data_IF_080315259247
#
_entry.id   IF_080315259247
#
_cell.length_a   1.000
_cell.length_b   1.000
_cell.length_c   1.000
_cell.angle_alpha   90.00
_cell.angle_beta   90.00
_cell.angle_gamma   90.00
#
_symmetry.space_group_name_H-M   'P 1'
#
loop_
_entity.id
_entity.type
_entity.pdbx_description
1 polymer ?
#
# COMPACT_ATOMS: atom_id res chain seq x y z
N UNK A 1 -11.14 20.00 -41.89
CA UNK A 1 -11.80 20.71 -40.83
C UNK A 1 -11.76 20.10 -39.53
N UNK A 2 -10.75 21.10 -38.43
CA UNK A 2 -10.91 20.17 -37.27
C UNK A 2 -12.11 20.81 -36.02
N UNK A 3 -12.38 19.87 -35.91
CA UNK A 3 -13.51 20.02 -34.75
C UNK A 3 -12.55 20.34 -33.85
N UNK A 4 -13.55 21.91 -33.27
CA UNK A 4 -13.30 22.68 -32.44
C UNK A 4 -14.33 21.68 -31.02
N UNK A 5 -13.75 20.94 -30.25
CA UNK A 5 -14.01 20.91 -29.18
C UNK A 5 -14.52 21.87 -28.23
N UNK A 6 -15.88 22.06 -27.68
CA UNK A 6 -15.99 23.28 -27.10
C UNK A 6 -15.73 22.88 -25.83
N UNK A 7 -15.01 23.89 -24.78
CA UNK A 7 -14.60 23.99 -23.80
C UNK A 7 -15.74 24.69 -22.82
N UNK A 8 -16.65 24.55 -23.13
CA UNK A 8 -18.37 25.46 -22.73
C UNK A 8 -18.62 24.56 -21.45
N UNK A 9 -18.03 24.86 -20.44
CA UNK A 9 -19.40 24.71 -18.91
C UNK A 9 -18.96 23.65 -18.37
N UNK A 10 -17.77 23.19 -18.09
CA UNK A 10 -17.34 21.88 -17.01
C UNK A 10 -18.12 22.64 -15.68
N UNK A 11 -19.52 21.95 -15.66
CA UNK A 11 -19.95 22.17 -14.04
C UNK A 11 -19.49 21.83 -12.88
N UNK A 12 -18.80 22.85 -12.25
CA UNK A 12 -18.40 22.19 -10.91
C UNK A 12 -19.02 21.30 -10.05
N UNK A 13 -18.27 20.41 -9.76
CA UNK A 13 -19.28 18.88 -9.31
C UNK A 13 -18.78 18.75 -7.98
N UNK A 14 -19.93 18.70 -6.81
CA UNK A 14 -19.47 18.34 -5.58
C UNK A 14 -19.74 16.58 -5.13
N UNK A 15 -18.69 16.29 -4.48
CA UNK A 15 -18.94 14.86 -4.45
C UNK A 15 -18.17 14.39 -2.36
N UNK A 16 -18.01 12.89 -2.33
CA UNK A 16 -17.49 12.52 -0.99
C UNK A 16 -16.46 11.65 -1.61
N UNK A 17 -15.81 11.49 -0.76
CA UNK A 17 -14.58 10.42 -0.95
C UNK A 17 -14.53 9.50 0.40
N UNK A 18 -15.14 8.14 0.04
CA UNK A 18 -15.77 7.25 0.18
C UNK A 18 -13.91 6.47 1.11
N UNK A 19 -13.44 6.49 2.22
CA UNK A 19 -12.18 6.26 2.89
C UNK A 19 -11.13 7.75 3.74
N UNK A 20 -11.63 8.00 4.94
CA UNK A 20 -10.59 8.60 5.48
C UNK A 20 -9.40 8.48 5.92
N UNK A 21 -8.56 8.12 4.77
CA UNK A 21 -6.93 8.02 4.96
C UNK A 21 -6.03 8.32 4.10
N UNK A 22 -4.88 8.18 3.93
CA UNK A 22 -3.99 8.77 3.36
C UNK A 22 -4.22 8.80 2.09
N UNK A 23 -5.13 7.85 1.30
CA UNK A 23 -5.47 7.67 0.33
C UNK A 23 -6.86 8.37 0.16
N UNK A 24 -7.39 8.46 0.64
CA UNK A 24 -8.69 9.55 0.54
C UNK A 24 -8.29 11.07 0.74
N UNK A 25 -7.26 11.10 1.20
CA UNK A 25 -6.33 13.06 0.85
C UNK A 25 -6.31 13.02 -0.38
N UNK A 26 -5.25 11.85 -0.91
CA UNK A 26 -4.84 11.89 -2.30
C UNK A 26 -5.80 11.78 -3.53
N UNK A 27 -6.81 11.50 -3.17
CA UNK A 27 -8.28 11.13 -3.95
C UNK A 27 -8.91 12.48 -4.19
N UNK A 28 -8.82 13.25 -3.02
CA UNK A 28 -9.31 14.15 -2.81
C UNK A 28 -8.71 15.51 -3.65
N UNK A 29 -7.61 15.57 -3.85
CA UNK A 29 -6.25 16.67 -3.75
C UNK A 29 -6.43 16.09 -5.43
N UNK A 30 -6.73 15.08 -5.98
CA UNK A 30 -6.93 14.94 -7.75
C UNK A 30 -8.07 15.68 -8.56
N UNK A 31 -9.56 14.93 -7.15
CA UNK A 31 -10.42 16.13 -7.67
C UNK A 31 -10.62 16.89 -7.96
N UNK A 32 -9.76 17.69 -6.66
CA UNK A 32 -9.79 19.60 -6.67
C UNK A 32 -8.99 19.75 -7.58
N UNK A 33 -7.83 18.98 -8.20
CA UNK A 33 -6.83 20.05 -9.33
C UNK A 33 -8.13 19.67 -10.52
N UNK A 34 -9.16 19.35 -10.85
CA UNK A 34 -9.53 19.28 -11.63
C UNK A 34 -10.98 20.40 -11.37
N UNK A 35 -11.01 21.09 -10.49
CA UNK A 35 -11.91 22.21 -9.63
C UNK A 35 -13.07 21.51 -9.31
N UNK A 36 -13.08 20.25 -9.25
CA UNK A 36 -14.16 20.00 -8.29
C UNK A 36 -14.29 19.82 -7.01
N UNK A 37 -15.29 19.84 -6.03
CA UNK A 37 -15.27 20.09 -4.63
C UNK A 37 -15.45 18.94 -4.10
N UNK A 38 -14.99 18.89 -2.51
CA UNK A 38 -15.05 17.34 -1.71
C UNK A 38 -15.61 18.48 -0.50
N UNK A 39 -16.70 17.63 -0.27
CA UNK A 39 -17.50 18.11 1.01
C UNK A 39 -17.81 17.16 2.31
N UNK A 40 -16.91 16.23 2.20
CA UNK A 40 -16.72 14.95 3.22
C UNK A 40 -15.98 14.10 2.68
N UNK A 41 -15.57 13.28 4.15
CA UNK A 41 -15.02 11.73 3.83
C UNK A 41 -15.81 10.87 4.58
N UNK A 42 -16.33 9.83 3.70
CA UNK A 42 -17.31 8.61 4.34
C UNK A 42 -16.13 7.51 4.87
N UNK A 43 -16.69 6.92 6.06
CA UNK A 43 -16.24 5.83 6.32
C UNK A 43 -16.50 4.62 7.52
N UNK A 44 -16.45 3.78 7.09
CA UNK A 44 -17.29 2.64 8.05
C UNK A 44 -16.81 2.81 9.67
N UNK A 45 -15.48 3.11 9.59
CA UNK A 45 -15.59 3.30 11.17
C UNK A 45 -16.16 4.15 12.04
N UNK A 46 -17.04 4.18 12.81
CA UNK A 46 -17.77 4.97 13.56
C UNK A 46 -17.11 5.85 14.68
N UNK A 47 -15.48 5.45 15.06
CA UNK A 47 -15.08 6.19 15.59
C UNK A 47 -14.33 7.47 15.15
N UNK A 48 -14.36 8.00 13.53
CA UNK A 48 -14.04 8.68 13.31
C UNK A 48 -15.46 9.49 12.62
N UNK A 49 -16.39 9.17 12.90
CA UNK A 49 -17.51 10.34 12.59
C UNK A 49 -17.53 11.38 13.41
N UNK A 50 -18.12 12.61 12.89
CA UNK A 50 -17.47 13.96 13.31
C UNK A 50 -16.73 14.92 13.23
N UNK A 51 -16.04 13.53 13.35
CA UNK A 51 -14.57 14.00 13.45
C UNK A 51 -14.11 14.84 11.78
N UNK A 52 -12.57 15.86 11.40
CA UNK A 52 -12.59 15.77 10.20
C UNK A 52 -10.98 16.09 9.89
N UNK A 53 -10.87 15.51 8.80
CA UNK A 53 -9.68 15.07 7.75
C UNK A 53 -9.53 16.38 6.51
N UNK A 54 -8.78 17.01 6.76
CA UNK A 54 -7.84 17.85 5.77
C UNK A 54 -9.38 18.90 5.41
N UNK A 55 -9.88 19.32 6.84
CA UNK A 55 -11.00 20.38 6.89
C UNK A 55 -11.78 20.26 6.13
N UNK A 56 -12.65 18.54 5.70
CA UNK A 56 -13.19 18.22 5.38
C UNK A 56 -14.29 17.05 6.76
N UNK A 57 -15.11 17.39 6.75
CA UNK A 57 -16.41 16.45 8.03
C UNK A 57 -15.53 14.90 7.77
N UNK A 58 -16.00 14.04 8.83
CA UNK A 58 -16.05 12.48 8.23
C UNK A 58 -17.19 11.97 9.30
N UNK A 59 -18.22 11.49 8.00
CA UNK A 59 -19.62 11.47 8.22
C UNK A 59 -19.89 9.79 7.89
N UNK A 60 -20.75 8.87 8.65
CA UNK A 60 -21.35 7.86 8.40
C UNK A 60 -21.99 7.90 6.61
N UNK A 61 -21.75 6.52 6.14
CA UNK A 61 -21.78 6.52 4.50
C UNK A 61 -23.00 6.66 3.98
N UNK A 62 -24.56 6.30 5.14
CA UNK A 62 -25.39 6.40 4.72
C UNK A 62 -26.21 7.99 4.84
N UNK A 63 -24.97 8.78 5.13
CA UNK A 63 -25.54 10.20 4.99
C UNK A 63 -25.96 10.28 3.44
N UNK A 64 -25.53 9.57 2.14
CA UNK A 64 -25.33 9.60 0.82
C UNK A 64 -27.06 9.07 0.92
N UNK A 65 -28.06 8.52 1.30
CA UNK A 65 -29.33 8.71 1.11
C UNK A 65 -30.15 9.40 0.74
N UNK A 66 -29.55 10.62 2.08
CA UNK A 66 -30.14 11.59 2.58
C UNK A 66 -29.91 13.23 2.13
N UNK A 67 -28.44 13.47 1.36
CA UNK A 67 -28.08 14.68 0.79
C UNK A 67 -27.66 13.90 -0.57
N UNK A 68 -27.54 15.47 -1.39
CA UNK A 68 -27.19 15.46 -2.76
C UNK A 68 -25.73 16.05 -3.10
N UNK A 69 -25.87 15.03 -4.03
CA UNK A 69 -24.17 14.84 -4.12
C UNK A 69 -23.78 14.17 -6.02
N UNK A 70 -23.28 14.68 -6.95
CA UNK A 70 -22.57 14.64 -8.55
C UNK A 70 -22.03 13.15 -8.05
N UNK A 71 -21.45 12.63 -7.69
CA UNK A 71 -19.85 11.96 -7.16
C UNK A 71 -19.72 11.27 -5.64
N UNK A 72 -19.58 9.82 -5.55
CA UNK A 72 -18.79 9.75 -4.30
C UNK A 72 -17.56 8.81 -5.08
N UNK A 73 -16.37 9.36 -4.84
CA UNK A 73 -14.74 9.20 -4.85
C UNK A 73 -14.74 7.70 -3.93
N UNK A 74 -13.78 6.87 -4.84
CA UNK A 74 -13.67 5.84 -3.56
C UNK A 74 -12.02 6.32 -3.63
N UNK A 75 -11.62 6.08 -1.82
CA UNK A 75 -10.30 6.66 -1.70
C UNK A 75 -9.85 5.74 -0.98
N UNK A 76 -9.73 4.22 -1.58
CA UNK A 76 -9.11 2.68 -1.17
C UNK A 76 -9.11 2.14 -1.98
N UNK A 77 -7.65 2.06 -2.63
CA UNK A 77 -7.40 0.74 -3.57
C UNK A 77 -8.07 -0.74 -3.15
N UNK A 78 -7.52 -1.15 -1.90
CA UNK A 78 -7.76 -2.18 -1.78
C UNK A 78 -9.25 -2.85 -1.37
N UNK A 79 -10.30 -2.30 -1.67
CA UNK A 79 -11.43 -2.30 -1.04
C UNK A 79 -12.63 -1.57 -2.15
N UNK A 80 -11.91 -1.57 -3.42
CA UNK A 80 -12.52 -0.79 -4.75
C UNK A 80 -13.76 -1.28 -5.15
N UNK A 81 -13.58 -2.75 -5.17
CA UNK A 81 -14.80 -3.90 -5.29
C UNK A 81 -15.98 -4.23 -4.86
N UNK A 82 -15.51 -3.85 -3.18
CA UNK A 82 -15.91 -3.93 -1.73
C UNK A 82 -17.14 -2.95 -1.63
N UNK A 83 -16.32 -1.37 -1.79
CA UNK A 83 -17.04 -0.42 -1.57
C UNK A 83 -18.25 -0.05 -2.60
N UNK A 84 -17.90 -0.37 -4.00
CA UNK A 84 -18.56 0.24 -4.88
C UNK A 84 -20.01 -1.13 -4.72
N UNK A 85 -20.00 -2.07 -4.65
CA UNK A 85 -21.16 -3.25 -4.03
C UNK A 85 -21.62 -2.49 -2.94
N UNK A 86 -20.90 -2.10 -1.55
CA UNK A 86 -21.70 -0.91 -0.84
C UNK A 86 -22.45 -0.18 -0.63
N UNK A 87 -22.22 1.25 -1.69
CA UNK A 87 -22.59 2.34 -2.18
C UNK A 87 -23.69 1.45 -3.37
N UNK A 88 -23.47 0.76 -3.95
CA UNK A 88 -24.86 0.02 -4.82
C UNK A 88 -25.83 -0.53 -4.15
N UNK A 89 -25.51 -1.64 -3.22
CA UNK A 89 -26.38 -1.71 -1.99
C UNK A 89 -27.17 -0.28 -1.27
N UNK A 90 -26.82 0.66 -0.84
CA UNK A 90 -27.09 2.00 -0.71
C UNK A 90 -27.89 3.16 -1.42
N UNK A 91 -28.21 2.15 -2.81
CA UNK A 91 -28.83 2.97 -3.70
C UNK A 91 -28.31 3.94 -4.40
N UNK A 92 -26.91 3.35 -4.20
CA UNK A 92 -25.64 4.95 -5.13
C UNK A 92 -25.62 4.30 -6.66
N UNK A 93 -26.00 5.07 -7.89
CA UNK A 93 -26.05 4.88 -9.31
C UNK A 93 -24.56 4.82 -9.33
N UNK A 94 -24.34 3.67 -10.44
CA UNK A 94 -22.84 3.16 -10.52
C UNK A 94 -22.22 4.30 -11.12
N UNK A 95 -22.59 5.35 -12.43
CA UNK A 95 -22.62 6.39 -12.76
C UNK A 95 -22.12 7.11 -11.85
N UNK A 96 -22.19 7.52 -10.46
CA UNK A 96 -21.80 8.70 -9.99
C UNK A 96 -20.21 8.07 -8.95
N UNK A 97 -20.30 6.60 -8.88
CA UNK A 97 -18.72 6.38 -8.45
C UNK A 97 -17.84 5.76 -9.39
N UNK A 98 -16.83 7.03 -8.61
CA UNK A 98 -15.64 7.26 -9.49
C UNK A 98 -13.99 6.46 -8.56
N UNK A 99 -13.10 6.28 -8.97
CA UNK A 99 -12.37 5.91 -8.51
C UNK A 99 -11.45 7.29 -9.39
N UNK A 100 -11.06 7.84 -9.12
CA UNK A 100 -10.00 8.87 -9.39
C UNK A 100 -8.13 8.67 -8.77
N UNK A 101 -7.77 7.79 -7.91
CA UNK A 101 -6.53 7.29 -8.23
C UNK A 101 -6.54 5.77 -8.16
N UNK A 102 -5.93 5.28 -9.29
CA UNK A 102 -5.55 3.99 -9.26
C UNK A 102 -4.09 3.62 -9.20
N UNK A 103 -4.15 2.56 -8.06
CA UNK A 103 -2.95 1.87 -7.18
C UNK A 103 -2.12 1.51 -8.53
N UNK A 104 -0.54 2.01 -8.59
CA UNK A 104 0.73 1.65 -9.82
C UNK A 104 0.58 0.10 -8.97
N UNK A 105 1.11 -0.95 -9.97
CA UNK A 105 0.95 -2.44 -9.87
C UNK A 105 2.45 -2.84 -10.47
N UNK A 106 2.76 -3.71 -9.68
CA UNK A 106 3.67 -4.27 -10.73
C UNK A 106 3.59 -5.05 -11.55
N UNK A 107 3.95 -5.43 -12.61
CA UNK A 107 4.04 -6.28 -13.74
C UNK A 107 5.58 -7.00 -13.72
N UNK A 108 5.43 -8.76 -14.49
CA UNK A 108 7.12 -8.87 -14.54
C UNK A 108 8.02 -8.48 -15.13
N UNK A 109 8.94 -8.18 -14.22
CA UNK A 109 10.28 -7.56 -14.14
C UNK A 109 10.95 -8.09 -15.76
N UNK A 110 11.19 -6.72 -16.84
CA UNK A 110 11.61 -7.18 -18.12
C UNK A 110 12.92 -7.60 -18.06
N UNK A 111 14.23 -7.54 -16.85
CA UNK A 111 15.25 -8.03 -17.17
C UNK A 111 15.11 -9.90 -16.78
N UNK A 112 16.31 -10.20 -16.83
CA UNK A 112 16.22 -11.66 -16.97
C UNK A 112 17.13 -12.04 -15.83
N UNK A 113 16.74 -13.04 -14.92
CA UNK A 113 17.50 -13.37 -13.85
C UNK A 113 17.38 -15.25 -13.67
N UNK A 114 18.38 -15.42 -13.17
CA UNK A 114 18.50 -16.99 -12.97
C UNK A 114 17.86 -17.25 -11.72
N UNK A 115 17.17 -18.35 -11.94
CA UNK A 115 16.50 -19.01 -10.97
C UNK A 115 16.67 -18.95 -10.01
N UNK A 116 17.81 -19.04 -9.28
CA UNK A 116 18.54 -19.21 -8.02
C UNK A 116 18.24 -17.66 -7.57
N UNK A 117 18.35 -16.99 -8.50
CA UNK A 117 18.28 -14.86 -7.44
C UNK A 117 16.81 -15.02 -7.34
N UNK A 118 16.18 -15.61 -7.87
CA UNK A 118 14.92 -15.21 -8.00
C UNK A 118 14.23 -15.90 -6.24
N UNK A 119 14.79 -16.84 -6.12
CA UNK A 119 13.92 -17.73 -4.97
C UNK A 119 14.84 -18.15 -3.64
N UNK A 120 16.80 -17.86 -3.78
CA UNK A 120 17.05 -17.86 -2.66
C UNK A 120 17.87 -16.26 -2.24
N UNK A 121 18.18 -15.87 -0.94
CA UNK A 121 19.19 -14.73 -0.76
C UNK A 121 20.55 -15.43 -0.99
N UNK A 122 21.11 -14.37 -1.06
CA UNK A 122 22.62 -13.85 -1.32
C UNK A 122 22.81 -14.85 0.49
N UNK A 123 23.90 -15.90 0.42
CA UNK A 123 24.37 -16.95 1.53
C UNK A 123 24.67 -16.12 2.26
N UNK A 124 25.39 -15.11 2.24
CA UNK A 124 25.87 -14.36 3.64
C UNK A 124 25.08 -13.06 4.03
N UNK A 125 23.39 -13.62 3.69
CA UNK A 125 22.00 -12.99 4.45
C UNK A 125 22.24 -13.65 5.46
N UNK A 126 22.18 -14.93 5.55
CA UNK A 126 22.00 -15.87 6.58
C UNK A 126 23.05 -16.30 8.28
N UNK A 127 24.39 -15.76 7.42
CA UNK A 127 25.33 -15.56 8.40
C UNK A 127 25.95 -14.14 9.08
N UNK A 128 25.44 -13.01 8.32
CA UNK A 128 25.61 -11.67 8.77
C UNK A 128 25.17 -11.90 10.36
N UNK A 129 25.99 -10.96 11.14
CA UNK A 129 25.59 -10.39 12.64
C UNK A 129 24.49 -10.54 12.90
N UNK A 130 24.25 -9.59 12.18
CA UNK A 130 22.09 -8.96 12.58
C UNK A 130 21.44 -10.33 12.40
N UNK A 131 21.96 -11.15 11.65
CA UNK A 131 20.53 -12.13 11.39
C UNK A 131 20.86 -13.24 12.60
N UNK A 132 22.08 -13.45 13.12
CA UNK A 132 22.89 -14.15 14.22
C UNK A 132 22.19 -13.93 15.59
N UNK A 133 22.48 -12.24 15.56
CA UNK A 133 22.06 -11.54 16.45
C UNK A 133 20.18 -12.16 16.55
N UNK A 134 19.25 -11.60 15.39
CA UNK A 134 17.80 -12.07 15.65
C UNK A 134 17.79 -13.54 16.14
N UNK A 135 18.50 -14.14 15.56
CA UNK A 135 18.51 -15.87 16.45
C UNK A 135 18.80 -16.18 17.51
N UNK A 136 19.27 -15.39 18.08
CA UNK A 136 19.90 -15.46 19.29
C UNK A 136 19.10 -14.97 20.48
N UNK A 137 17.80 -14.41 20.11
CA UNK A 137 16.31 -13.81 20.60
C UNK A 137 15.44 -15.17 20.80
N UNK A 138 15.88 -16.03 19.71
CA UNK A 138 15.10 -17.17 20.02
C UNK A 138 13.24 -17.16 20.06
N UNK A 139 12.65 -16.24 19.23
CA UNK A 139 11.26 -15.79 18.99
C UNK A 139 10.32 -17.17 17.88
N UNK A 140 9.81 -17.02 18.73
CA UNK A 140 8.95 -18.55 18.35
C UNK A 140 7.56 -17.98 17.66
N UNK A 141 7.71 -17.40 16.73
CA UNK A 141 6.31 -16.94 15.32
C UNK A 141 5.57 -18.20 14.90
N UNK A 142 4.12 -18.38 15.73
CA UNK A 142 3.05 -18.84 15.44
C UNK A 142 2.16 -18.49 15.03
N UNK A 143 2.11 -17.06 14.28
CA UNK A 143 1.25 -16.43 13.62
C UNK A 143 1.24 -16.85 12.27
N UNK A 144 0.23 -17.67 11.73
CA UNK A 144 -0.09 -18.56 11.02
C UNK A 144 -0.42 -17.69 9.62
N UNK A 145 -1.30 -16.78 9.84
CA UNK A 145 -1.00 -15.73 8.93
C UNK A 145 -0.21 -14.53 8.74
N UNK A 146 0.80 -14.44 9.10
CA UNK A 146 1.72 -13.67 8.47
C UNK A 146 2.53 -14.66 8.03
N UNK A 147 3.10 -15.73 8.63
CA UNK A 147 3.54 -16.95 7.89
C UNK A 147 3.21 -17.05 5.80
N UNK A 148 1.94 -17.00 6.23
CA UNK A 148 0.94 -17.41 4.94
C UNK A 148 1.34 -16.23 4.17
N UNK A 149 1.31 -14.96 4.36
CA UNK A 149 1.60 -13.66 3.79
C UNK A 149 3.02 -13.60 3.29
N UNK A 150 3.75 -13.93 3.60
CA UNK A 150 5.82 -14.45 3.50
C UNK A 150 5.36 -15.24 2.16
N UNK A 151 5.35 -16.33 2.80
CA UNK A 151 5.11 -17.61 1.65
C UNK A 151 4.48 -16.59 0.30
N UNK A 152 3.38 -16.05 0.35
CA UNK A 152 2.67 -15.91 -0.86
C UNK A 152 3.33 -14.23 -1.29
N UNK A 153 3.92 -13.62 -0.41
CA UNK A 153 5.19 -12.80 -0.97
C UNK A 153 6.02 -12.93 -1.69
N UNK A 154 6.76 -14.51 -1.49
CA UNK A 154 7.91 -14.97 -2.11
C UNK A 154 7.18 -15.76 -3.47
N UNK A 155 5.94 -15.79 -3.02
CA UNK A 155 5.61 -16.55 -4.81
C UNK A 155 5.16 -14.95 -5.72
N UNK A 156 4.90 -14.21 -5.05
CA UNK A 156 4.70 -12.96 -6.20
C UNK A 156 5.61 -12.69 -6.52
N UNK A 157 6.87 -12.62 -5.68
CA UNK A 157 7.83 -11.94 -6.06
C UNK A 157 8.40 -13.05 -7.68
N UNK A 158 9.10 -13.85 -6.90
CA UNK A 158 9.05 -15.24 -7.96
C UNK A 158 8.37 -15.16 -9.40
N UNK A 159 7.16 -15.27 -9.38
CA UNK A 159 6.26 -14.70 -10.77
C UNK A 159 6.22 -13.27 -11.18
N UNK A 160 6.64 -12.64 -10.62
CA UNK A 160 7.24 -11.06 -11.46
C UNK A 160 8.49 -10.89 -11.36
N UNK A 161 8.83 -12.24 -11.19
CA UNK A 161 10.94 -12.24 -12.05
C UNK A 161 11.89 -10.88 -10.80
N UNK A 162 11.14 -10.57 -9.69
CA UNK A 162 11.74 -9.72 -8.63
C UNK A 162 12.87 -10.92 -7.82
N UNK A 163 14.28 -10.25 -7.37
CA UNK A 163 14.94 -11.06 -7.06
C UNK A 163 14.79 -10.83 -5.91
N UNK A 164 14.92 -11.76 -4.61
CA UNK A 164 14.58 -11.28 -3.23
C UNK A 164 15.49 -10.91 -2.44
N UNK A 165 16.93 -10.87 -2.97
CA UNK A 165 17.54 -10.09 -2.89
C UNK A 165 17.44 -8.35 -2.79
N UNK A 166 16.81 -7.50 -3.64
CA UNK A 166 16.68 -6.34 -3.54
C UNK A 166 15.67 -6.62 -3.25
N UNK A 167 15.17 -6.67 -2.22
CA UNK A 167 13.28 -6.17 -1.60
C UNK A 167 13.78 -6.51 0.36
N UNK A 168 13.46 -5.81 1.33
CA UNK A 168 13.28 -5.92 2.27
C UNK A 168 11.73 -4.95 3.21
N UNK A 169 11.64 -6.48 3.70
CA UNK A 169 10.42 -6.47 5.29
C UNK A 169 10.50 -5.27 5.66
N UNK A 170 9.56 -4.26 5.97
CA UNK A 170 9.79 -3.00 7.01
C UNK A 170 8.54 -3.31 7.32
N UNK A 171 8.58 -1.70 8.29
CA UNK A 171 6.68 -1.81 8.73
C UNK A 171 6.32 -2.51 10.02
N UNK A 172 5.25 -3.11 9.70
CA UNK A 172 4.35 -3.63 10.95
C UNK A 172 4.68 -5.63 10.93
N UNK A 173 5.04 -5.51 9.55
CA UNK A 173 5.88 -6.68 10.09
C UNK A 173 7.07 -7.03 10.69
N UNK A 174 7.73 -6.33 10.57
CA UNK A 174 9.31 -6.37 11.55
C UNK A 174 9.35 -6.31 12.89
N UNK A 175 8.03 -5.55 13.33
CA UNK A 175 7.67 -5.58 14.98
C UNK A 175 7.06 -6.98 15.07
N UNK A 176 6.29 -8.00 14.46
CA UNK A 176 5.86 -8.94 14.24
C UNK A 176 6.46 -10.35 14.34
N UNK A 177 7.94 -10.32 13.63
CA UNK A 177 8.81 -11.49 13.36
C UNK A 177 9.59 -10.92 14.72
N UNK A 178 9.65 -10.16 15.81
CA UNK A 178 10.23 -9.60 16.87
C UNK A 178 8.98 -9.99 17.86
N UNK A 179 8.12 -10.67 17.88
CA UNK A 179 7.17 -11.01 18.80
C UNK A 179 6.77 -9.70 19.43
N UNK A 180 6.72 -9.05 19.37
CA UNK A 180 6.34 -7.48 19.78
C UNK A 180 4.90 -7.12 19.38
N UNK A 181 4.18 -8.09 18.69
CA UNK A 181 2.49 -7.67 18.04
C UNK A 181 2.43 -8.92 17.16
N UNK A 182 1.17 -9.04 17.27
CA UNK A 182 -0.19 -10.23 16.57
C UNK A 182 -0.41 -9.11 15.19
N UNK A 183 -0.33 -10.08 13.95
CA UNK A 183 -1.57 -9.89 12.91
C UNK A 183 -2.96 -9.53 13.04
N UNK A 184 -3.01 -8.66 12.67
CA UNK A 184 -4.39 -7.98 12.79
C UNK A 184 -5.28 -8.21 11.72
N UNK A 185 -6.03 -8.02 11.30
CA UNK A 185 -7.37 -8.20 9.96
C UNK A 185 -6.86 -7.08 9.47
N UNK A 186 -6.31 -7.38 7.68
CA UNK A 186 -6.26 -6.41 7.10
C UNK A 186 -5.06 -5.90 6.86
N UNK A 187 -3.82 -6.30 7.90
CA UNK A 187 -2.77 -6.07 7.92
C UNK A 187 -2.01 -6.65 6.22
N UNK A 188 -1.02 -5.75 5.68
CA UNK A 188 0.08 -5.86 4.90
C UNK A 188 1.06 -6.38 5.56
N UNK A 189 1.93 -6.46 4.23
CA UNK A 189 3.63 -6.83 4.52
C UNK A 189 3.99 -5.15 3.71
N UNK A 190 4.78 -4.76 4.49
CA UNK A 190 5.26 -3.61 3.61
C UNK A 190 6.62 -3.94 2.96
N UNK A 191 7.04 -3.58 2.06
CA UNK A 191 8.19 -3.73 1.36
C UNK A 191 9.29 -2.50 1.15
N UNK A 192 10.29 -2.49 1.09
CA UNK A 192 11.27 -1.56 -0.13
C UNK A 192 11.51 -2.12 -0.78
N UNK A 193 12.41 -1.71 -1.85
CA UNK A 193 12.92 -2.09 -3.28
C UNK A 193 14.36 -0.98 -3.39
N UNK A 194 15.19 -1.63 -3.94
CA UNK A 194 16.67 -1.23 -4.57
C UNK A 194 16.03 0.10 -5.87
N UNK A 195 17.04 1.24 -5.78
CA UNK A 195 16.85 2.15 -6.40
C UNK A 195 16.59 1.53 -8.42
N UNK A 196 17.53 0.59 -8.32
CA UNK A 196 17.30 -0.11 -10.21
C UNK A 196 15.60 -0.24 -10.38
N UNK A 197 15.02 -1.22 -9.56
CA UNK A 197 13.79 -1.78 -9.41
C UNK A 197 12.56 -0.62 -9.29
N UNK A 198 12.80 0.67 -8.64
CA UNK A 198 12.24 1.21 -8.41
C UNK A 198 12.02 2.34 -9.81
N UNK A 199 13.01 2.13 -10.57
CA UNK A 199 12.98 2.81 -12.21
C UNK A 199 11.99 2.64 -12.43
N UNK A 200 11.73 0.79 -12.39
CA UNK A 200 10.73 0.31 -13.27
C UNK A 200 9.48 0.69 -12.63
N UNK A 201 9.03 0.32 -11.33
CA UNK A 201 7.68 0.62 -10.63
C UNK A 201 7.58 1.80 -10.25
N UNK A 202 8.30 2.67 -10.41
CA UNK A 202 8.18 3.65 -9.54
C UNK A 202 8.70 4.17 -8.22
N UNK A 203 8.79 5.77 -7.72
CA UNK A 203 9.35 5.71 -6.10
C UNK A 203 7.60 6.03 -5.16
N UNK A 204 6.71 6.27 -5.46
CA UNK A 204 5.35 5.83 -4.65
C UNK A 204 5.38 4.80 -4.20
N UNK A 205 4.17 4.31 -3.77
CA UNK A 205 3.44 3.23 -3.25
C UNK A 205 3.10 2.59 -4.57
N UNK A 206 3.37 1.30 -4.66
CA UNK A 206 3.03 0.30 -5.63
C UNK A 206 2.37 -1.12 -4.80
N UNK A 207 1.70 -1.40 -5.28
CA UNK A 207 0.46 -2.69 -4.87
C UNK A 207 1.24 -4.00 -5.83
N UNK A 208 2.09 -4.75 -4.71
CA UNK A 208 1.92 -5.88 -4.83
C UNK A 208 1.31 -7.08 -5.12
N UNK A 209 0.61 -6.90 -4.22
CA UNK A 209 -0.18 -8.19 -4.46
C UNK A 209 -1.41 -7.88 -3.36
N UNK A 210 -2.68 -8.53 -2.96
CA UNK A 210 -3.51 -7.86 -1.71
C UNK A 210 -2.91 -8.17 -0.30
N UNK A 211 -1.87 -8.58 -0.17
CA UNK A 211 -1.37 -8.66 0.52
C UNK A 211 0.14 -8.32 1.39
N UNK A 212 0.39 -7.16 0.29
CA UNK A 212 1.99 -6.99 -0.02
C UNK A 212 1.83 -5.57 -0.87
N UNK A 213 2.60 -4.56 -0.30
CA UNK A 213 2.81 -3.31 -1.03
C UNK A 213 4.05 -3.05 -0.55
N UNK A 214 4.66 -2.27 -1.70
CA UNK A 214 6.31 -1.28 -2.29
C UNK A 214 5.73 -0.25 -1.33
N UNK A 215 6.42 0.37 -0.12
CA UNK A 215 5.86 1.78 0.40
C UNK A 215 6.92 2.54 -0.09
N UNK A 216 6.50 4.34 0.00
CA UNK A 216 7.24 4.59 -0.63
C UNK A 216 8.90 5.06 -0.88
N UNK A 217 9.72 5.46 -1.60
CA UNK A 217 10.98 5.01 -1.90
C UNK A 217 11.62 6.36 -0.66
N UNK A 218 12.99 6.10 0.08
CA UNK A 218 13.23 6.60 1.18
C UNK A 218 12.40 7.13 2.46
N UNK A 219 11.54 6.62 2.69
CA UNK A 219 10.62 7.67 4.00
C UNK A 219 11.11 6.93 5.46
N UNK A 220 12.50 6.54 5.15
CA UNK A 220 13.14 6.32 6.51
C UNK A 220 14.18 7.40 6.13
N UNK A 221 15.20 7.52 7.47
CA UNK A 221 16.64 8.20 7.58
C UNK A 221 17.47 7.58 6.71
N UNK A 222 17.45 6.64 6.52
CA UNK A 222 18.15 5.52 5.61
C UNK A 222 18.04 5.43 4.54
N UNK A 223 18.84 5.15 3.35
CA UNK A 223 17.80 5.24 2.18
C UNK A 223 17.93 3.40 1.97
N UNK A 224 16.71 3.69 0.80
CA UNK A 224 16.43 2.04 0.64
C UNK A 224 17.72 1.16 0.58
N UNK A 225 18.48 1.45 -0.17
CA UNK A 225 19.25 1.00 -1.41
C UNK A 225 20.21 0.67 0.23
N UNK A 226 20.58 1.50 1.03
CA UNK A 226 21.78 0.81 2.14
C UNK A 226 20.88 0.00 3.08
N UNK A 227 19.70 0.39 3.24
CA UNK A 227 18.74 -0.95 4.15
C UNK A 227 18.99 -2.33 3.59
N UNK A 228 18.73 -2.41 2.48
CA UNK A 228 18.68 -3.31 1.13
C UNK A 228 19.91 -4.19 1.26
N UNK A 229 21.05 -2.95 1.28
CA UNK A 229 22.34 -3.54 0.47
C UNK A 229 23.37 -4.22 1.61
N UNK A 230 23.23 -2.84 2.68
CA UNK A 230 24.47 -2.87 3.95
C UNK A 230 23.63 -4.20 5.00
N UNK A 231 24.46 -5.61 5.39
CA UNK A 231 23.92 -6.02 6.04
C UNK A 231 24.03 -5.61 7.41
N UNK A 232 24.12 -4.20 8.08
CA UNK A 232 24.28 -3.75 9.44
C UNK A 232 22.25 -3.61 9.27
N UNK A 233 21.78 -3.42 8.81
CA UNK A 233 20.45 -2.74 8.64
C UNK A 233 18.99 -3.78 8.20
N UNK A 234 19.54 -5.28 8.26
CA UNK A 234 18.74 -5.93 8.11
C UNK A 234 19.04 -7.27 8.76
N UNK A 235 18.01 -8.10 8.86
CA UNK A 235 18.52 -9.72 9.18
C UNK A 235 17.52 -10.09 8.41
N UNK A 236 18.24 -11.66 8.25
CA UNK A 236 17.39 -12.92 7.28
C UNK A 236 16.25 -13.46 8.10
N UNK A 237 15.12 -13.23 7.96
CA UNK A 237 13.86 -14.24 8.08
C UNK A 237 13.07 -14.70 7.18
N UNK A 238 12.45 -16.20 7.47
CA UNK A 238 11.89 -17.04 6.26
C UNK A 238 12.39 -16.99 4.96
N UNK A 239 13.36 -16.38 4.44
CA UNK A 239 14.22 -16.59 3.22
C UNK A 239 14.10 -14.91 2.34
N UNK A 240 13.81 -13.72 3.88
CA UNK A 240 13.47 -12.48 3.03
C UNK A 240 14.25 -12.02 4.31
N UNK A 241 14.53 -10.94 3.44
CA UNK A 241 15.04 -10.03 4.60
C UNK A 241 14.38 -8.54 5.12
N UNK A 242 14.18 -8.51 6.44
CA UNK A 242 13.68 -7.91 7.48
C UNK A 242 14.38 -6.42 7.81
N UNK A 243 14.11 -5.39 7.67
CA UNK A 243 15.06 -4.02 8.35
C UNK A 243 15.00 -4.69 10.02
N UNK A 244 16.31 -4.33 10.56
CA UNK A 244 16.39 -4.12 11.38
C UNK A 244 15.10 -2.91 12.70
N UNK A 245 15.21 -3.11 13.72
CA UNK A 245 14.01 -2.12 14.25
C UNK A 245 15.10 -0.49 14.97
N UNK A 246 15.81 -0.55 14.43
CA UNK A 246 16.60 1.12 14.58
C UNK A 246 16.47 1.57 13.19
N UNK A 247 16.06 0.80 12.17
CA UNK A 247 15.64 1.61 10.67
C UNK A 247 14.24 2.33 10.84
N UNK A 248 13.26 1.72 11.86
CA UNK A 248 12.05 1.91 11.80
C UNK A 248 11.70 3.30 13.27
N UNK A 249 12.63 3.54 13.56
CA UNK A 249 13.06 4.76 14.75
C UNK A 249 12.78 6.34 13.47
#
# INVERSE_FOLDING_TARGET
MAEKIDERERTLKKGYVFGAGGVGVKAKEVIEKEKNTIIGFLDNDSLKWGGSLDNCPICDPKIVAEVQYDFIAIGVYKAVDAIKKQLQEMGVPESKIIVPVKPVKIYPNPMCFFPKQLELLDPFEYVSETTKEYEKKGVLIEDKELLDRLESLKSVLKENRIPREKVCVVGGAVLQVHGLRKSKKFDDIDIIMTSDLRKIYGTGLVIISETAEMHPQNEYTISDDEIIENYQYHFQFNDLKFACLEVLE
#
